data_IF_718334208606
#
_entry.id   IF_718334208606
#
_cell.length_a   1.000
_cell.length_b   1.000
_cell.length_c   1.000
_cell.angle_alpha   90.00
_cell.angle_beta   90.00
_cell.angle_gamma   90.00
#
_symmetry.space_group_name_H-M   'P 1'
#
loop_
_entity.id
_entity.type
_entity.pdbx_description
1 polymer ?
#
# COMPACT_ATOMS: atom_id res chain seq x y z
N UNK A 1 -16.15 -5.38 16.10
CA UNK A 1 -15.96 -6.02 14.68
C UNK A 1 -16.57 -6.75 14.40
N UNK A 2 -17.79 -6.81 13.54
CA UNK A 2 -18.68 -7.87 13.32
C UNK A 2 -18.48 -8.56 12.39
N UNK A 3 -18.06 -8.49 11.41
CA UNK A 3 -17.49 -9.15 9.90
C UNK A 3 -15.72 -9.82 10.84
N UNK A 4 -16.11 -11.60 10.92
CA UNK A 4 -15.07 -12.01 11.41
C UNK A 4 -13.89 -12.16 10.10
N UNK A 5 -14.25 -12.37 9.04
CA UNK A 5 -13.06 -12.73 7.82
C UNK A 5 -12.60 -10.91 8.05
N UNK A 6 -12.91 -9.87 8.18
CA UNK A 6 -12.46 -8.40 8.26
C UNK A 6 -11.77 -8.48 9.56
N UNK A 7 -12.15 -8.88 10.64
CA UNK A 7 -11.73 -8.89 11.87
C UNK A 7 -10.26 -10.15 11.45
N UNK A 8 -9.97 -11.18 11.02
CA UNK A 8 -9.01 -11.76 10.78
C UNK A 8 -8.42 -11.18 10.10
N UNK A 9 -7.95 -10.73 8.72
CA UNK A 9 -7.47 -9.92 7.69
C UNK A 9 -6.87 -8.37 8.42
N UNK A 10 -7.29 -7.95 9.47
CA UNK A 10 -6.82 -6.97 10.61
C UNK A 10 -5.71 -7.59 11.23
N UNK A 11 -6.04 -9.07 12.31
CA UNK A 11 -5.52 -9.51 12.99
C UNK A 11 -4.18 -9.48 11.96
N UNK A 12 -4.41 -10.20 10.80
CA UNK A 12 -3.06 -10.55 9.76
C UNK A 12 -2.19 -9.08 9.87
N UNK A 13 -2.29 -8.22 9.49
CA UNK A 13 -1.87 -7.18 9.62
C UNK A 13 -0.67 -6.99 10.79
N UNK A 14 -1.47 -7.16 11.61
CA UNK A 14 -0.98 -6.50 13.18
C UNK A 14 0.02 -7.78 13.45
N UNK A 15 -0.16 -9.42 13.10
CA UNK A 15 1.13 -10.18 13.34
C UNK A 15 1.99 -9.93 12.68
N UNK A 16 1.91 -9.42 11.43
CA UNK A 16 2.50 -9.21 10.09
C UNK A 16 3.91 -8.27 10.51
N UNK A 17 3.24 -6.90 11.19
CA UNK A 17 4.06 -5.75 11.62
C UNK A 17 4.60 -6.42 13.01
N UNK A 18 4.31 -6.88 14.15
CA UNK A 18 4.74 -7.74 15.30
C UNK A 18 5.62 -8.31 15.02
N UNK A 19 5.91 -9.32 14.23
CA UNK A 19 6.80 -9.97 13.17
C UNK A 19 8.12 -9.46 13.07
N UNK A 20 8.05 -8.15 12.73
CA UNK A 20 9.12 -7.85 11.87
C UNK A 20 9.63 -6.45 12.95
N UNK A 21 9.32 -5.42 13.68
CA UNK A 21 9.22 -4.57 14.28
C UNK A 21 10.77 -4.75 15.04
N UNK A 22 10.66 -5.90 15.65
CA UNK A 22 11.88 -5.59 16.74
C UNK A 22 12.95 -5.63 15.84
N UNK A 23 12.95 -5.91 14.70
CA UNK A 23 14.33 -5.68 13.82
C UNK A 23 14.60 -4.93 13.35
N UNK A 24 13.60 -3.43 12.83
CA UNK A 24 13.10 -2.52 12.14
C UNK A 24 14.27 -1.83 13.75
N UNK A 25 13.79 -1.48 14.89
CA UNK A 25 13.74 -0.42 15.82
C UNK A 25 15.45 -0.66 16.29
N UNK A 26 16.10 -1.68 15.50
CA UNK A 26 17.60 -1.74 15.44
C UNK A 26 18.36 -0.88 14.69
N UNK A 27 17.62 -0.57 13.89
CA UNK A 27 18.22 0.51 12.65
C UNK A 27 18.07 1.81 12.96
N UNK A 28 19.28 2.37 12.57
CA UNK A 28 19.90 3.71 12.71
C UNK A 28 19.31 4.87 11.81
N UNK A 29 18.86 5.74 12.11
CA UNK A 29 17.94 6.68 11.12
C UNK A 29 18.88 6.42 9.54
N UNK A 30 20.18 6.56 9.39
CA UNK A 30 21.33 6.24 8.12
C UNK A 30 20.46 4.54 7.56
N UNK A 31 20.64 3.96 8.17
CA UNK A 31 20.00 2.44 7.45
C UNK A 31 19.01 2.40 7.33
N UNK A 32 17.99 3.45 7.90
CA UNK A 32 16.34 3.16 7.72
C UNK A 32 15.82 3.13 6.00
N UNK A 33 16.74 4.83 5.57
CA UNK A 33 16.44 5.21 4.67
C UNK A 33 17.81 4.87 3.20
N UNK A 34 18.56 4.38 3.97
CA UNK A 34 19.80 3.74 2.55
C UNK A 34 18.78 2.94 1.88
N UNK A 35 19.02 3.68 0.96
CA UNK A 35 18.35 2.61 -0.55
C UNK A 35 19.39 1.66 -0.97
N UNK A 36 19.16 0.35 -1.25
CA UNK A 36 20.43 -0.66 -1.84
C UNK A 36 20.74 -0.38 -3.04
N UNK A 37 19.76 0.29 -3.97
CA UNK A 37 20.62 1.33 -5.11
C UNK A 37 18.91 2.20 -5.83
N UNK A 38 20.13 2.98 -6.69
CA UNK A 38 18.74 4.05 -6.94
C UNK A 38 17.53 3.51 -7.49
N UNK A 39 17.01 2.48 -7.67
CA UNK A 39 15.76 2.27 -8.46
C UNK A 39 15.43 1.04 -7.47
N UNK A 40 15.55 1.30 -6.03
CA UNK A 40 14.85 0.37 -5.32
C UNK A 40 14.59 1.85 -4.06
N UNK A 41 13.26 0.96 -3.24
CA UNK A 41 12.87 2.01 -1.86
C UNK A 41 13.95 1.36 -1.00
N UNK A 42 14.19 2.35 -0.18
CA UNK A 42 14.67 1.65 1.62
C UNK A 42 13.54 1.43 2.41
N UNK A 43 14.24 0.59 3.36
CA UNK A 43 13.33 0.14 4.74
C UNK A 43 11.97 1.31 4.75
N UNK A 44 12.71 2.46 5.02
CA UNK A 44 12.11 3.74 5.60
C UNK A 44 10.81 4.09 4.22
N UNK A 45 11.16 4.10 3.35
CA UNK A 45 10.55 4.61 1.65
C UNK A 45 9.12 2.99 1.62
N UNK A 46 9.86 1.82 2.17
CA UNK A 46 8.55 0.65 1.94
C UNK A 46 7.51 0.82 3.07
N UNK A 47 8.23 1.27 4.47
CA UNK A 47 6.68 1.23 5.24
C UNK A 47 5.76 2.45 4.95
N UNK A 48 6.21 3.66 4.62
CA UNK A 48 6.10 4.85 4.28
C UNK A 48 5.24 4.11 2.97
N UNK A 49 5.40 3.92 2.38
CA UNK A 49 4.51 3.56 1.06
C UNK A 49 3.30 2.74 1.67
N UNK A 50 3.91 1.68 2.61
CA UNK A 50 2.27 1.00 2.96
C UNK A 50 1.23 1.43 3.96
N UNK A 51 2.08 2.66 4.71
CA UNK A 51 0.85 4.02 5.22
C UNK A 51 0.00 4.83 3.91
N UNK A 52 0.48 5.02 3.25
CA UNK A 52 -0.22 5.48 2.01
C UNK A 52 -1.09 5.21 1.27
N UNK A 53 -0.82 3.68 1.18
CA UNK A 53 -1.73 2.30 0.97
C UNK A 53 -3.10 2.31 1.81
N UNK A 54 -2.82 2.39 3.00
CA UNK A 54 -3.81 2.40 3.97
C UNK A 54 -4.70 3.93 4.02
N UNK A 55 -3.90 4.75 3.81
CA UNK A 55 -4.72 6.02 3.67
C UNK A 55 -5.38 6.13 2.42
N UNK A 56 -4.78 5.72 1.35
CA UNK A 56 -5.70 5.60 0.36
C UNK A 56 -6.81 4.32 -0.04
N UNK A 57 -6.60 3.56 0.85
CA UNK A 57 -8.11 2.61 1.39
C UNK A 57 -9.23 3.55 2.44
N UNK A 58 -8.62 3.96 3.42
CA UNK A 58 -9.60 4.27 3.98
C UNK A 58 -10.31 5.10 3.28
N UNK A 59 -9.51 6.38 2.55
CA UNK A 59 -10.62 7.76 1.54
C UNK A 59 -11.31 6.81 0.78
N UNK A 60 -11.18 5.93 0.16
CA UNK A 60 -12.30 4.89 -1.01
C UNK A 60 -13.31 4.61 0.32
N UNK A 61 -13.02 4.09 0.79
CA UNK A 61 -14.38 3.11 2.04
C UNK A 61 -14.91 4.72 2.93
N UNK A 62 -14.67 5.53 2.93
CA UNK A 62 -15.62 6.67 3.11
C UNK A 62 -16.07 6.88 2.34
N UNK A 63 -16.43 7.04 0.72
CA UNK A 63 -16.76 7.26 0.07
C UNK A 63 -17.64 6.05 -0.34
N UNK A 64 -17.14 4.89 -1.02
CA UNK A 64 -17.60 3.68 -1.34
C UNK A 64 -18.60 2.96 -0.54
N UNK A 65 -18.25 2.96 0.86
CA UNK A 65 -19.27 2.17 2.01
C UNK A 65 -20.93 3.36 1.71
N UNK A 66 -20.69 4.39 2.07
CA UNK A 66 -22.29 5.33 2.21
C UNK A 66 -22.91 4.94 0.97
N UNK A 67 -22.30 5.24 -0.35
CA UNK A 67 -22.71 4.98 -1.79
C UNK A 67 -23.18 3.82 -2.45
N UNK A 68 -22.87 2.47 -1.60
CA UNK A 68 -22.89 0.73 -2.07
C UNK A 68 -23.55 0.32 -0.74
N UNK A 69 -23.77 0.71 0.41
CA UNK A 69 -24.39 0.13 1.50
C UNK A 69 -25.66 -0.25 1.40
N UNK A 70 -26.52 0.59 0.30
CA UNK A 70 -27.55 0.50 0.50
C UNK A 70 -28.38 -0.81 -0.61
N UNK A 71 -27.43 -0.78 -1.46
CA UNK A 71 -27.75 -1.45 -2.85
C UNK A 71 -26.76 -2.90 -2.13
N UNK A 72 -25.79 -3.15 -1.26
CA UNK A 72 -25.21 -4.30 -0.54
C UNK A 72 -26.01 -4.76 0.36
N UNK A 73 -27.16 -4.10 1.40
CA UNK A 73 -28.02 -4.78 2.08
C UNK A 73 -28.99 -5.53 1.35
N UNK A 74 -29.48 -4.63 0.02
CA UNK A 74 -30.65 -5.40 -0.77
C UNK A 74 -29.89 -6.98 -1.26
N UNK A 75 -28.72 -7.12 -1.79
CA UNK A 75 -27.89 -8.42 -1.89
C UNK A 75 -27.53 -9.31 -0.40
N UNK A 76 -27.95 -8.85 0.68
CA UNK A 76 -27.02 -9.67 1.67
C UNK A 76 -27.56 -11.20 1.65
N UNK A 77 -28.48 -11.42 1.37
CA UNK A 77 -28.66 -12.98 1.36
C UNK A 77 -27.91 -13.73 -0.26
N UNK A 78 -27.52 -13.02 -1.45
CA UNK A 78 -26.68 -13.45 -1.95
C UNK A 78 -25.44 -13.95 -1.54
N UNK A 79 -25.07 -15.26 -2.35
CA UNK A 79 -23.31 -15.69 -2.11
C UNK A 79 -22.53 -14.32 -2.62
N UNK A 80 -21.16 -14.27 -2.30
CA UNK A 80 -20.06 -13.71 -2.40
C UNK A 80 -19.11 -13.98 -2.43
N UNK A 81 -18.24 -13.83 -3.24
CA UNK A 81 -16.75 -14.36 -3.22
C UNK A 81 -15.83 -13.89 -1.85
N UNK A 82 -15.25 -14.84 -1.02
CA UNK A 82 -14.96 -14.29 0.16
C UNK A 82 -13.46 -14.23 0.58
N UNK A 83 -12.83 -14.67 -0.52
CA UNK A 83 -11.38 -15.02 -0.84
C UNK A 83 -10.63 -14.11 -1.91
N UNK A 84 -9.68 -13.72 -2.33
CA UNK A 84 -8.46 -13.14 -3.25
C UNK A 84 -7.73 -13.44 -3.53
N UNK A 85 -6.99 -14.13 -4.41
CA UNK A 85 -6.12 -14.72 -4.90
C UNK A 85 -4.55 -13.62 -4.39
N UNK A 86 -3.10 -13.80 -4.56
CA UNK A 86 -2.00 -13.11 -4.32
C UNK A 86 -1.79 -12.39 -5.79
N UNK A 87 -2.49 -11.39 -6.37
CA UNK A 87 -2.54 -10.75 -7.28
C UNK A 87 -1.10 -10.45 -7.89
N UNK A 88 -0.09 -9.99 -6.61
CA UNK A 88 1.15 -9.64 -6.67
C UNK A 88 1.88 -10.80 -6.89
N UNK A 89 1.91 -12.06 -6.93
CA UNK A 89 2.31 -13.36 -7.16
C UNK A 89 2.00 -13.45 -8.32
N UNK A 90 0.92 -13.62 -8.72
CA UNK A 90 0.37 -14.11 -10.06
C UNK A 90 1.04 -12.65 -11.13
N UNK A 91 0.94 -11.69 -10.66
CA UNK A 91 1.36 -10.92 -11.40
C UNK A 91 3.30 -11.25 -12.08
N UNK A 92 3.65 -11.56 -11.23
CA UNK A 92 5.13 -11.73 -11.01
C UNK A 92 5.55 -12.96 -12.08
N UNK A 93 4.56 -14.02 -11.40
CA UNK A 93 4.68 -15.17 -12.45
C UNK A 93 4.64 -15.23 -13.67
N UNK A 94 3.11 -13.96 -14.13
CA UNK A 94 3.13 -13.77 -15.65
C UNK A 94 4.04 -13.11 -15.93
N UNK A 95 4.58 -12.15 -15.84
CA UNK A 95 5.33 -11.06 -16.32
C UNK A 95 6.96 -10.91 -15.94
N UNK A 96 7.38 -12.07 -15.15
CA UNK A 96 8.90 -12.09 -14.86
C UNK A 96 9.07 -10.69 -13.95
N UNK A 97 8.62 -10.02 -13.60
CA UNK A 97 9.21 -9.00 -12.59
C UNK A 97 7.72 -8.30 -12.02
N UNK A 98 8.02 -7.57 -10.36
CA UNK A 98 7.15 -7.36 -9.80
C UNK A 98 6.43 -5.41 -10.82
N UNK A 99 5.15 -6.13 -10.35
CA UNK A 99 4.09 -5.20 -10.08
C UNK A 99 4.68 -3.48 -9.72
N UNK A 100 4.73 -2.00 -10.72
CA UNK A 100 5.31 -1.06 -10.32
C UNK A 100 4.07 -0.28 -9.61
N UNK A 101 4.08 -0.08 -8.51
CA UNK A 101 3.56 1.54 -7.76
C UNK A 101 3.16 2.18 -8.81
N UNK A 102 1.55 2.49 -8.55
CA UNK A 102 1.08 4.25 -9.05
C UNK A 102 1.72 5.12 -8.69
N UNK A 103 2.29 6.36 -9.46
CA UNK A 103 3.02 7.59 -8.87
C UNK A 103 2.81 8.15 -7.82
N UNK A 104 1.43 8.30 -7.47
CA UNK A 104 0.30 8.70 -6.36
C UNK A 104 0.77 8.17 -4.80
N UNK A 105 1.39 6.96 -4.81
CA UNK A 105 1.77 6.12 -3.92
C UNK A 105 3.28 5.65 -3.68
N UNK A 106 3.76 6.07 -4.71
CA UNK A 106 5.60 6.46 -4.52
C UNK A 106 5.71 7.67 -3.34
N UNK A 107 6.49 7.35 -2.26
CA UNK A 107 7.39 8.06 -1.06
C UNK A 107 7.81 9.27 -1.46
N UNK A 108 7.40 10.69 -1.17
CA UNK A 108 8.35 11.86 -1.72
C UNK A 108 9.69 11.75 -1.31
N UNK A 109 9.78 12.49 -2.59
CA UNK A 109 11.56 12.51 -1.90
C UNK A 109 12.07 13.15 -0.85
N UNK A 110 11.44 14.07 -0.01
CA UNK A 110 11.78 14.83 0.82
C UNK A 110 11.52 14.06 2.67
N UNK A 111 10.70 13.15 2.25
CA UNK A 111 10.89 11.77 3.13
C UNK A 111 11.93 11.38 4.05
N UNK A 112 13.12 11.52 3.09
CA UNK A 112 14.93 11.00 3.45
C UNK A 112 14.86 11.55 5.29
N UNK A 113 15.34 10.52 5.97
CA UNK A 113 15.52 11.32 6.86
C UNK A 113 14.67 12.07 7.89
N UNK A 114 13.35 12.41 7.43
CA UNK A 114 12.86 13.05 8.05
C UNK A 114 12.05 12.55 9.50
N UNK A 115 11.89 11.01 9.40
CA UNK A 115 11.23 9.93 10.65
C UNK A 115 11.50 8.60 10.50
N UNK A 116 11.71 8.40 12.08
CA UNK A 116 12.44 7.32 12.69
C UNK A 116 10.85 6.04 12.36
N UNK A 117 11.44 4.73 12.67
CA UNK A 117 10.87 3.45 12.50
C UNK A 117 9.37 4.01 13.56
N UNK A 118 9.61 4.43 14.53
CA UNK A 118 8.39 4.60 15.44
C UNK A 118 7.13 5.38 15.15
N UNK A 119 7.67 6.37 14.27
CA UNK A 119 7.32 7.67 13.89
C UNK A 119 6.26 7.10 12.33
N UNK A 120 6.95 6.31 11.71
CA UNK A 120 6.59 5.40 10.57
C UNK A 120 5.99 4.70 10.94
N UNK A 121 5.64 3.25 12.01
CA UNK A 121 4.90 2.29 12.46
C UNK A 121 3.38 2.97 13.26
N UNK A 122 3.59 4.24 13.73
CA UNK A 122 2.90 5.19 14.41
C UNK A 122 1.50 5.75 13.20
N UNK A 123 2.20 6.59 11.99
CA UNK A 123 1.50 6.71 10.94
C UNK A 123 0.58 5.87 10.21
N UNK A 124 1.62 4.11 10.03
CA UNK A 124 0.52 3.51 9.50
C UNK A 124 -0.03 2.57 10.49
N UNK A 125 0.01 2.66 12.00
CA UNK A 125 -1.47 1.96 13.12
C UNK A 125 -2.41 2.97 12.62
N UNK A 126 -2.26 4.14 12.74
CA UNK A 126 -3.12 5.58 12.91
C UNK A 126 -4.64 5.23 11.68
N UNK A 127 -3.82 4.97 10.62
CA UNK A 127 -4.68 5.16 9.37
C UNK A 127 -5.50 3.45 9.24
N UNK A 128 -4.85 2.41 9.48
CA UNK A 128 -5.18 1.11 9.94
C UNK A 128 -6.07 1.05 11.22
N UNK A 129 -6.01 1.54 12.25
CA UNK A 129 -7.37 1.67 13.39
C UNK A 129 -8.62 2.65 12.66
N UNK A 130 -7.80 3.59 11.99
CA UNK A 130 -9.37 4.14 11.26
C UNK A 130 -9.98 3.83 10.01
N UNK A 131 -9.34 2.91 9.87
CA UNK A 131 -9.77 1.96 8.78
C UNK A 131 -10.77 1.12 9.60
N UNK A 132 -10.10 0.77 10.71
CA UNK A 132 -11.05 -0.22 11.69
C UNK A 132 -12.30 -0.12 12.13
N UNK A 133 -12.14 1.24 12.49
CA UNK A 133 -13.28 2.16 12.93
C UNK A 133 -14.37 1.90 12.02
N UNK A 134 -14.15 2.62 11.01
CA UNK A 134 -15.20 2.75 9.27
C UNK A 134 -16.14 1.63 9.08
N UNK A 135 -15.07 0.21 9.17
CA UNK A 135 -15.38 -1.09 8.98
C UNK A 135 -16.35 -1.96 10.20
N UNK A 136 -16.32 -1.56 11.06
CA UNK A 136 -16.52 -2.02 12.96
C UNK A 136 -18.49 -2.71 12.56
N UNK A 137 -19.07 -1.62 12.10
CA UNK A 137 -20.71 -2.12 12.21
C UNK A 137 -20.67 -3.18 11.08
N UNK A 138 -20.15 -2.91 10.20
CA UNK A 138 -20.67 -3.50 9.04
C UNK A 138 -20.60 -5.21 9.24
N UNK A 139 -21.79 -5.51 9.02
CA UNK A 139 -22.15 -7.41 8.65
C UNK A 139 -21.34 -7.87 7.56
N UNK A 140 -20.85 -9.06 7.87
CA UNK A 140 -20.17 -9.91 6.68
C UNK A 140 -21.37 -9.83 5.52
N UNK A 141 -22.48 -10.29 5.54
CA UNK A 141 -23.17 -10.44 4.50
C UNK A 141 -23.47 -9.46 3.60
N UNK A 142 -23.40 -8.13 4.52
CA UNK A 142 -23.28 -6.55 2.88
C UNK A 142 -21.99 -6.28 3.29
N UNK A 143 -20.98 -6.44 3.73
CA UNK A 143 -19.35 -6.11 3.14
C UNK A 143 -18.96 -7.26 2.53
N UNK A 144 -19.58 -8.40 1.93
CA UNK A 144 -19.26 -9.52 0.86
C UNK A 144 -19.84 -8.66 -0.38
N UNK A 145 -20.70 -7.58 -0.33
CA UNK A 145 -21.17 -6.61 -1.32
C UNK A 145 -21.54 -5.38 -1.41
N UNK A 146 -20.47 -4.95 -1.23
CA UNK A 146 -19.80 -3.69 -0.95
C UNK A 146 -18.51 -3.57 -2.02
N UNK A 147 -18.72 -3.18 -3.13
CA UNK A 147 -17.80 -3.38 -4.14
C UNK A 147 -17.05 -2.48 -4.52
N UNK A 148 -15.82 -2.68 -4.37
CA UNK A 148 -14.75 -1.24 -5.14
C UNK A 148 -14.12 -1.68 -6.11
N UNK A 149 -13.94 -0.23 -7.26
CA UNK A 149 -13.63 0.07 -8.26
C UNK A 149 -11.98 -0.43 -8.33
N UNK A 150 -11.76 -1.28 -8.55
CA UNK A 150 -10.61 -2.06 -8.83
C UNK A 150 -9.99 -3.10 -9.83
N UNK A 151 -10.10 -2.62 -11.30
CA UNK A 151 -9.89 -3.64 -12.41
C UNK A 151 -8.79 -4.41 -12.39
N UNK A 152 -7.69 -3.83 -11.85
CA UNK A 152 -6.49 -4.76 -11.46
C UNK A 152 -7.15 -5.78 -10.57
N UNK A 153 -7.38 -5.81 -9.48
CA UNK A 153 -8.02 -6.68 -8.25
C UNK A 153 -9.50 -7.74 -9.20
N UNK A 154 -9.55 -7.06 -10.04
CA UNK A 154 -11.10 -7.90 -10.56
C UNK A 154 -12.30 -6.70 -9.77
N UNK A 155 -12.26 -5.97 -9.31
CA UNK A 155 -13.37 -5.40 -8.56
C UNK A 155 -13.74 -6.01 -7.32
N UNK A 156 -12.79 -6.10 -6.13
CA UNK A 156 -12.90 -6.97 -5.29
C UNK A 156 -14.12 -6.02 -4.01
N UNK A 157 -14.63 -6.91 -3.27
CA UNK A 157 -15.65 -6.21 -2.38
C UNK A 157 -14.90 -6.01 -1.21
N UNK A 158 -15.60 -5.09 -0.05
CA UNK A 158 -14.46 -4.69 0.86
C UNK A 158 -13.60 -5.76 1.92
N UNK A 159 -14.61 -7.06 1.72
CA UNK A 159 -13.76 -8.39 2.54
C UNK A 159 -12.52 -8.33 1.85
N UNK A 160 -12.66 -8.27 0.84
CA UNK A 160 -11.57 -9.24 -0.71
C UNK A 160 -10.32 -7.64 -0.22
N UNK A 161 -11.05 -6.47 -0.17
CA UNK A 161 -10.02 -5.77 -0.02
C UNK A 161 -9.00 -5.19 1.08
N UNK A 162 -9.82 -5.45 2.06
CA UNK A 162 -8.73 -5.68 3.07
C UNK A 162 -7.82 -6.73 3.41
N UNK A 163 -8.33 -8.02 2.67
CA UNK A 163 -7.52 -8.96 2.15
C UNK A 163 -6.51 -8.40 1.50
N UNK A 164 -6.41 -8.07 0.41
CA UNK A 164 -5.66 -7.52 -0.24
C UNK A 164 -4.66 -6.69 0.54
N UNK A 165 -4.94 -5.80 1.51
CA UNK A 165 -3.83 -4.91 2.36
C UNK A 165 -3.12 -5.79 3.19
N UNK A 166 -3.65 -6.81 3.21
CA UNK A 166 -3.01 -7.79 4.24
C UNK A 166 -1.97 -8.61 3.36
N UNK A 167 -2.27 -9.06 1.91
CA UNK A 167 -1.41 -9.41 0.75
C UNK A 167 -0.26 -8.40 0.59
N UNK A 168 -1.09 -7.33 0.48
CA UNK A 168 0.05 -6.40 -0.36
C UNK A 168 1.30 -5.87 1.37
N UNK A 169 0.87 -5.75 2.33
CA UNK A 169 1.83 -5.77 3.46
C UNK A 169 2.56 -7.03 3.52
N UNK A 170 2.06 -8.43 3.71
CA UNK A 170 3.10 -8.96 3.46
C UNK A 170 4.33 -9.13 2.23
N UNK A 171 3.63 -8.72 0.92
CA UNK A 171 4.43 -8.70 -0.32
C UNK A 171 5.74 -7.64 0.25
N UNK A 172 5.33 -6.48 0.71
CA UNK A 172 6.13 -5.21 0.89
C UNK A 172 7.51 -6.17 2.08
N UNK A 173 6.38 -6.61 3.02
CA UNK A 173 7.31 -7.05 4.25
C UNK A 173 8.45 -8.05 4.19
N UNK A 174 8.31 -9.11 2.91
CA UNK A 174 8.94 -10.06 2.40
C UNK A 174 10.27 -9.51 1.80
N UNK A 175 10.22 -8.37 1.27
CA UNK A 175 11.26 -6.96 0.25
C UNK A 175 12.14 -6.50 1.48
N UNK A 176 11.24 -6.05 2.49
CA UNK A 176 11.77 -5.62 4.07
C UNK A 176 12.96 -6.52 4.74
N UNK A 177 12.52 -7.85 5.00
CA UNK A 177 13.32 -8.78 5.77
C UNK A 177 14.27 -9.16 4.56
N UNK A 178 14.05 -9.06 2.93
CA UNK A 178 15.41 -9.54 2.53
C UNK A 178 16.09 -8.69 2.32
N UNK A 179 16.30 -6.93 2.63
CA UNK A 179 16.55 -5.75 2.57
C UNK A 179 17.74 -6.07 4.22
N UNK A 180 17.19 -6.29 5.15
CA UNK A 180 17.45 -6.52 6.13
C UNK A 180 18.36 -7.48 6.62
N UNK A 181 18.24 -8.82 5.90
CA UNK A 181 19.51 -9.39 6.17
C UNK A 181 20.42 -9.22 5.13
N UNK A 182 20.46 -8.67 4.00
CA UNK A 182 21.74 -7.73 3.41
C UNK A 182 22.39 -6.43 4.42
N UNK A 183 21.66 -5.83 5.11
CA UNK A 183 22.22 -4.92 6.26
C UNK A 183 23.12 -5.51 6.67
N UNK A 184 22.65 -7.28 7.75
CA UNK A 184 23.09 -7.89 8.35
C UNK A 184 24.04 -8.52 8.39
N UNK A 185 24.14 -8.90 6.84
CA UNK A 185 25.73 -9.57 6.25
C UNK A 185 26.54 -8.29 6.35
N UNK A 186 26.66 -7.46 5.59
CA UNK A 186 27.66 -6.40 5.55
C UNK A 186 28.03 -6.04 6.81
N UNK A 187 27.83 -5.90 7.73
CA UNK A 187 27.70 -5.96 9.12
C UNK A 187 29.03 -6.99 9.62
N UNK A 188 28.66 -8.03 9.10
CA UNK A 188 29.56 -9.57 8.98
C UNK A 188 30.73 -9.51 7.86
N UNK A 189 30.71 -8.39 7.18
CA UNK A 189 31.85 -8.56 5.91
C UNK A 189 32.75 -7.34 6.18
N UNK A 190 32.80 -6.59 6.78
CA UNK A 190 33.67 -5.37 6.64
C UNK A 190 34.96 -5.94 6.94
N UNK A 191 35.92 -5.98 6.00
CA UNK A 191 36.87 -5.80 5.92
C UNK A 191 37.09 -5.30 4.68
N UNK A 192 37.76 -3.73 4.13
CA UNK A 192 37.41 -2.97 3.12
C UNK A 192 38.09 -3.08 2.27
N UNK A 193 37.76 -3.19 0.94
CA UNK A 193 38.10 -3.45 0.03
C UNK A 193 37.60 -2.80 -1.00
N UNK A 194 37.66 -1.35 -1.91
CA UNK A 194 37.06 -1.15 -2.81
C UNK A 194 37.23 -1.64 -4.13
N UNK A 195 35.55 -1.63 -4.79
CA UNK A 195 36.16 -0.75 -5.97
C UNK A 195 35.12 -0.18 -6.47
N UNK A 196 35.78 0.55 -7.84
CA UNK A 196 34.94 1.60 -8.02
C UNK A 196 33.97 0.92 -9.70
N UNK A 197 32.94 1.95 -10.12
CA UNK A 197 32.53 2.20 -11.63
C UNK A 197 31.37 0.48 -12.32
N UNK A 198 30.62 1.27 -12.68
CA UNK A 198 30.41 1.44 -14.44
C UNK A 198 28.73 1.93 -14.29
N UNK A 199 29.03 3.12 -15.44
CA UNK A 199 27.46 3.73 -16.44
C UNK A 199 26.60 2.85 -17.11
N UNK A 200 25.76 3.60 -17.01
CA UNK A 200 24.62 2.55 -18.14
C UNK A 200 22.90 3.33 -18.52
N UNK A 201 23.19 4.86 -19.28
CA UNK A 201 22.22 4.80 -19.85
C UNK A 201 21.37 4.67 -20.65
N UNK A 202 19.82 4.33 -20.61
CA UNK A 202 19.47 3.97 -22.02
C UNK A 202 17.81 5.02 -21.45
N UNK A 203 17.23 5.26 -23.09
CA UNK A 203 16.42 6.37 -22.88
C UNK A 203 14.88 5.64 -22.90
N UNK A 204 13.55 6.40 -22.75
CA UNK A 204 12.60 7.16 -23.47
C UNK A 204 11.12 5.71 -24.23
N UNK A 205 10.47 5.98 -23.61
CA UNK A 205 9.21 6.24 -24.72
C UNK A 205 8.61 5.07 -24.90
N UNK A 206 7.10 4.81 -25.00
CA UNK A 206 6.38 4.65 -26.35
C UNK A 206 5.00 4.86 -25.34
N UNK A 207 3.71 5.37 -26.04
CA UNK A 207 2.57 6.09 -25.65
C UNK A 207 1.61 5.72 -26.52
N UNK A 208 0.29 5.85 -25.67
CA UNK A 208 -1.15 5.77 -26.29
C UNK A 208 -1.74 4.35 -26.65
N UNK A 209 -2.96 4.01 -26.60
CA UNK A 209 -4.16 5.28 -25.99
C UNK A 209 -5.71 3.69 -26.23
N UNK A 210 -6.12 3.86 -25.27
CA UNK A 210 -8.14 3.63 -25.97
C UNK A 210 -8.84 3.94 -24.98
N UNK A 211 -10.51 4.11 -25.58
CA UNK A 211 -11.15 4.87 -25.83
C UNK A 211 -12.67 5.39 -25.11
N UNK A 212 -12.90 6.42 -24.67
CA UNK A 212 -15.05 6.76 -24.81
C UNK A 212 -15.67 6.67 -24.36
N UNK A 213 -15.44 5.47 -23.21
CA UNK A 213 -16.21 5.67 -21.64
C UNK A 213 -15.64 5.76 -20.74
N UNK A 214 -14.50 5.92 -21.23
CA UNK A 214 -13.57 6.90 -20.10
C UNK A 214 -13.28 8.05 -19.91
N UNK A 215 -14.46 9.16 -20.54
CA UNK A 215 -13.83 10.38 -20.77
C UNK A 215 -14.93 10.96 -19.48
N UNK A 216 -16.21 10.43 -19.29
CA UNK A 216 -16.52 10.90 -18.00
C UNK A 216 -16.08 10.77 -16.67
N UNK A 217 -15.51 9.18 -16.24
CA UNK A 217 -14.77 8.72 -15.43
C UNK A 217 -13.65 9.28 -15.64
N UNK A 218 -12.65 9.51 -16.24
CA UNK A 218 -11.62 10.03 -16.00
C UNK A 218 -11.95 11.29 -15.70
N UNK A 219 -12.72 12.15 -16.39
CA UNK A 219 -13.22 13.87 -15.30
C UNK A 219 -13.61 13.66 -13.94
N UNK A 220 -14.43 12.44 -13.51
CA UNK A 220 -14.52 12.58 -12.34
C UNK A 220 -13.50 11.70 -11.59
N UNK A 221 -12.87 10.87 -12.19
CA UNK A 221 -11.85 10.20 -11.44
C UNK A 221 -10.65 11.36 -11.23
N UNK A 222 -10.19 11.86 -12.32
CA UNK A 222 -9.56 13.62 -12.19
C UNK A 222 -9.99 14.54 -10.81
N UNK A 223 -11.43 14.38 -10.81
CA UNK A 223 -11.74 15.53 -9.48
C UNK A 223 -11.57 14.92 -8.50
N UNK A 224 -12.04 13.03 -8.43
CA UNK A 224 -11.58 12.60 -7.71
C UNK A 224 -9.88 12.74 -7.20
N UNK A 225 -8.83 12.65 -7.91
CA UNK A 225 -7.75 12.79 -7.99
C UNK A 225 -7.14 14.44 -7.20
N UNK A 226 -7.69 15.02 -7.96
CA UNK A 226 -7.76 16.57 -7.85
C UNK A 226 -8.42 16.95 -6.34
N UNK A 227 -9.67 16.64 -6.28
CA UNK A 227 -10.05 17.06 -4.98
C UNK A 227 -9.41 15.93 -3.53
N UNK A 228 -8.89 14.55 -4.23
CA UNK A 228 -7.83 13.70 -3.10
C UNK A 228 -6.93 14.85 -2.83
N UNK A 229 -6.19 15.86 -3.65
CA UNK A 229 -5.11 16.18 -3.17
C UNK A 229 -5.62 17.55 -2.19
N UNK A 230 -6.36 17.71 -1.89
CA UNK A 230 -7.66 18.40 -0.70
C UNK A 230 -7.87 17.38 0.38
N UNK A 231 -8.25 16.06 0.25
CA UNK A 231 -9.26 15.07 1.05
C UNK A 231 -7.69 14.32 1.00
N UNK A 232 -6.64 14.29 0.84
CA UNK A 232 -5.14 13.75 1.46
C UNK A 232 -4.87 15.08 2.55
N UNK A 233 -5.41 15.53 2.51
CA UNK A 233 -4.84 17.04 3.84
C UNK A 233 -3.31 17.25 2.96
N UNK A 234 -3.14 17.29 1.40
CA UNK A 234 -1.55 18.32 1.27
C UNK A 234 -1.94 19.30 1.05
N UNK A 235 -1.60 19.95 2.08
CA UNK A 235 -0.99 21.85 2.22
C UNK A 235 0.04 22.04 1.23
N UNK A 236 -0.04 22.66 0.67
CA UNK A 236 1.04 22.94 -0.58
C UNK A 236 2.43 23.92 0.54
N UNK A 237 1.69 24.39 1.89
CA UNK A 237 2.38 24.94 3.02
C UNK A 237 3.17 23.77 4.36
N UNK A 238 2.48 22.37 3.59
CA UNK A 238 3.50 21.58 4.59
C UNK A 238 4.90 21.41 4.25
N UNK A 239 5.78 21.63 5.02
CA UNK A 239 7.48 21.89 4.92
C UNK A 239 7.84 20.33 4.25
N UNK A 240 6.99 19.05 4.04
CA UNK A 240 7.88 18.01 3.55
C UNK A 240 7.57 18.50 1.80
N UNK A 241 6.76 18.88 1.69
CA UNK A 241 6.34 18.79 -0.22
C UNK A 241 6.67 20.05 -1.12
N UNK A 242 7.17 21.16 -0.67
CA UNK A 242 8.55 21.75 -1.36
C UNK A 242 9.46 20.72 -1.43
#
# INVERSE_FOLDING_TARGET
MKSQSMRTHFLTLKQQRDSILPALNLLSMAQLWERPNENKWSIGESIYHLFLIAKMLRVAAIITIPCTKFYAKLRRNKPFDRNINDIYKEYKEKHGRGMKSPFILNPPNKIYHSMGINELDQLLLHETIKLMELVEDIDQDIAGHIIFFDPVANNPNLIQVIQLLAIHEAHHLRIIRRDLEALNGRKKGNNPMSNSSRIGRLTAAVKRSFSFLGQFIKEEFKKFIGNSFKLFGINRSDPYYK
#
